data_IF_246568590955
#
_entry.id   IF_246568590955
#
_cell.length_a   1.000
_cell.length_b   1.000
_cell.length_c   1.000
_cell.angle_alpha   90.00
_cell.angle_beta   90.00
_cell.angle_gamma   90.00
#
_symmetry.space_group_name_H-M   'P 1'
#
loop_
_entity.id
_entity.type
_entity.pdbx_description
1 polymer ?
#
# COMPACT_ATOMS: atom_id res chain seq x y z
N UNK A 1 9.07 36.51 21.79
CA UNK A 1 8.98 36.11 22.64
C UNK A 1 7.71 35.39 21.76
N UNK A 2 7.82 33.93 22.49
CA UNK A 2 6.84 32.73 22.08
C UNK A 2 5.63 32.96 22.82
N UNK A 3 4.60 33.26 22.79
CA UNK A 3 3.45 33.44 23.21
C UNK A 3 2.99 32.31 23.78
N UNK A 4 3.14 31.17 24.62
CA UNK A 4 2.97 29.96 24.94
C UNK A 4 2.87 30.42 26.21
N UNK A 5 1.32 29.99 27.18
CA UNK A 5 1.49 29.94 28.65
C UNK A 5 2.45 29.27 29.35
N UNK A 6 2.44 30.20 30.67
CA UNK A 6 3.74 29.33 31.65
C UNK A 6 3.12 27.69 31.98
N UNK A 7 2.07 27.43 32.28
CA UNK A 7 1.41 25.91 32.35
C UNK A 7 1.36 24.94 31.40
N UNK A 8 1.69 25.41 30.24
CA UNK A 8 1.83 24.41 29.18
C UNK A 8 3.18 23.97 29.07
N UNK A 9 4.21 24.99 29.23
CA UNK A 9 5.86 25.03 29.21
C UNK A 9 6.09 23.91 30.29
N UNK A 10 5.65 23.79 31.18
CA UNK A 10 5.60 23.27 32.85
C UNK A 10 5.02 21.48 32.88
N UNK A 11 3.94 21.23 31.74
CA UNK A 11 3.21 20.14 31.34
C UNK A 11 4.07 18.92 31.24
N UNK A 12 4.21 18.15 31.99
CA UNK A 12 5.13 16.25 31.92
C UNK A 12 3.80 15.73 32.01
N UNK A 13 3.94 15.36 30.45
CA UNK A 13 2.64 13.76 30.63
C UNK A 13 2.88 12.64 31.55
N UNK A 14 1.52 12.13 32.41
CA UNK A 14 1.88 11.16 33.56
C UNK A 14 1.95 10.00 32.64
N UNK A 15 2.77 9.38 32.74
CA UNK A 15 2.67 8.00 32.06
C UNK A 15 1.37 7.08 32.63
N UNK A 16 0.65 6.50 31.97
CA UNK A 16 -0.36 5.25 32.72
C UNK A 16 0.19 4.20 32.36
N UNK A 17 0.21 3.75 33.78
CA UNK A 17 1.00 1.81 33.84
C UNK A 17 0.42 1.20 33.29
N UNK A 18 -0.96 1.24 32.44
CA UNK A 18 -0.83 0.00 31.26
C UNK A 18 -0.80 0.38 30.22
N UNK A 19 0.76 1.11 30.00
CA UNK A 19 1.29 1.54 28.92
C UNK A 19 2.60 0.49 28.57
N UNK A 20 3.21 -0.06 29.59
CA UNK A 20 4.22 -0.53 29.59
C UNK A 20 3.75 -2.05 29.17
N UNK A 21 2.30 -2.28 29.43
CA UNK A 21 1.72 -3.61 29.09
C UNK A 21 1.40 -3.47 27.98
N UNK A 22 0.91 -2.89 27.19
CA UNK A 22 0.96 -2.16 26.08
C UNK A 22 2.15 -2.59 24.72
N UNK A 23 3.65 -1.80 25.35
CA UNK A 23 4.18 -1.60 24.38
C UNK A 23 4.97 -2.93 24.26
N UNK A 24 5.10 -3.82 25.77
CA UNK A 24 5.57 -4.89 25.36
C UNK A 24 5.09 -6.22 24.59
N UNK A 25 3.35 -5.65 24.89
CA UNK A 25 2.74 -6.48 23.89
C UNK A 25 2.80 -6.43 22.53
N UNK A 26 3.07 -5.23 21.94
CA UNK A 26 2.77 -4.15 20.44
C UNK A 26 4.68 -4.62 19.90
N UNK A 27 5.76 -4.98 20.98
CA UNK A 27 7.18 -5.27 20.36
C UNK A 27 7.06 -7.13 20.39
N UNK A 28 6.32 -7.65 21.23
CA UNK A 28 5.87 -9.32 20.83
C UNK A 28 5.25 -9.25 19.54
N UNK A 29 4.50 -8.57 18.99
CA UNK A 29 3.79 -9.01 17.86
C UNK A 29 4.40 -8.38 16.83
N UNK A 30 4.99 -7.82 16.87
CA UNK A 30 5.98 -6.87 15.91
C UNK A 30 7.27 -7.72 15.67
N UNK A 31 7.65 -8.42 16.65
CA UNK A 31 9.01 -9.02 16.48
C UNK A 31 8.70 -10.59 15.77
N UNK A 32 7.33 -11.24 16.39
CA UNK A 32 6.66 -12.59 15.64
C UNK A 32 6.13 -12.30 14.13
N UNK A 33 6.18 -11.11 13.94
CA UNK A 33 5.48 -10.40 12.55
C UNK A 33 6.13 -9.30 11.86
N UNK A 34 7.47 -9.55 11.74
CA UNK A 34 7.77 -8.21 11.30
C UNK A 34 7.39 -7.97 9.71
N UNK A 35 6.52 -8.24 9.46
CA UNK A 35 6.00 -7.33 7.65
C UNK A 35 4.86 -6.56 8.04
N UNK A 36 4.08 -6.46 9.29
CA UNK A 36 2.68 -6.15 9.93
C UNK A 36 3.71 -4.55 10.19
N UNK A 37 2.35 -4.10 9.61
CA UNK A 37 2.57 -2.08 9.82
C UNK A 37 1.57 -1.79 10.99
N UNK A 38 1.87 -0.58 11.47
CA UNK A 38 1.13 -0.06 12.55
C UNK A 38 -0.49 -0.51 12.60
N UNK A 39 -1.43 -0.32 11.51
CA UNK A 39 -2.59 -0.42 10.79
C UNK A 39 -3.07 -1.70 11.41
N UNK A 40 -2.10 -2.79 11.07
CA UNK A 40 -2.26 -4.38 11.19
C UNK A 40 -2.36 -4.61 13.14
N UNK A 41 -1.22 -4.25 13.52
CA UNK A 41 -0.54 -4.32 14.83
C UNK A 41 -1.84 -3.52 15.96
N UNK A 42 -2.68 -2.50 15.09
CA UNK A 42 -3.59 -2.08 16.00
C UNK A 42 -4.62 -2.62 16.20
N UNK A 43 -5.19 -3.53 15.03
CA UNK A 43 -6.24 -4.09 14.69
C UNK A 43 -5.90 -5.41 15.49
N UNK A 44 -5.00 -6.25 15.67
CA UNK A 44 -4.52 -7.47 17.04
C UNK A 44 -4.60 -6.58 18.31
N UNK A 45 -4.03 -5.62 18.61
CA UNK A 45 -4.23 -5.19 20.23
C UNK A 45 -5.83 -4.81 20.55
N UNK A 46 -6.49 -4.14 19.34
CA UNK A 46 -8.02 -4.51 19.67
C UNK A 46 -8.82 -5.58 19.78
N UNK A 47 -8.42 -6.54 19.15
CA UNK A 47 -9.01 -7.92 19.28
C UNK A 47 -8.58 -8.78 20.46
N UNK A 48 -7.18 -8.07 21.14
CA UNK A 48 -6.88 -8.77 22.59
C UNK A 48 -7.62 -7.78 23.57
N UNK A 49 -8.57 -6.65 22.94
CA UNK A 49 -9.45 -6.57 23.94
C UNK A 49 -8.70 -5.24 24.21
N UNK A 50 -7.77 -4.80 23.98
CA UNK A 50 -7.41 -3.17 23.87
C UNK A 50 -7.93 -2.16 23.23
N UNK A 51 -8.48 -0.90 24.66
CA UNK A 51 -9.41 -0.19 24.11
C UNK A 51 -8.65 1.38 23.99
N UNK A 52 -7.72 1.42 22.96
CA UNK A 52 -6.43 2.06 22.80
C UNK A 52 -6.52 3.16 21.76
N UNK A 53 -6.90 4.26 21.06
CA UNK A 53 -7.11 5.45 19.89
C UNK A 53 -6.05 4.65 18.93
N UNK A 54 -6.24 4.80 17.81
CA UNK A 54 -4.97 4.28 16.85
C UNK A 54 -3.90 5.60 16.78
N UNK A 55 -3.95 6.67 16.92
CA UNK A 55 -3.20 7.82 17.13
C UNK A 55 -1.92 7.25 18.05
N UNK A 56 -2.40 6.65 19.09
CA UNK A 56 -1.41 6.69 20.50
C UNK A 56 -0.70 5.13 20.23
N UNK A 57 -0.92 4.40 19.09
CA UNK A 57 -0.17 3.38 18.74
C UNK A 57 0.64 3.24 17.74
N UNK A 58 0.10 4.54 17.17
CA UNK A 58 0.99 5.02 16.07
C UNK A 58 2.61 5.88 16.86
N UNK A 59 2.30 6.54 17.55
CA UNK A 59 2.91 7.16 18.30
C UNK A 59 4.00 6.07 19.43
N UNK A 60 3.66 5.39 20.15
CA UNK A 60 4.37 4.01 20.69
C UNK A 60 5.07 3.66 19.43
N UNK A 61 4.59 3.17 18.51
CA UNK A 61 5.16 2.38 17.19
C UNK A 61 6.87 3.23 16.58
N UNK A 62 5.94 4.30 16.37
CA UNK A 62 7.33 5.20 16.33
C UNK A 62 8.44 5.32 16.78
N UNK A 63 7.77 5.32 18.14
CA UNK A 63 8.77 5.50 19.44
C UNK A 63 10.31 4.29 19.52
N UNK A 64 9.50 3.34 19.49
CA UNK A 64 9.90 1.76 18.97
C UNK A 64 10.86 1.79 18.22
N UNK A 65 10.86 2.63 17.06
CA UNK A 65 10.95 2.48 15.90
C UNK A 65 11.00 1.19 14.89
N UNK A 66 9.63 0.93 14.91
CA UNK A 66 9.53 -0.06 14.86
C UNK A 66 9.24 0.24 12.83
N UNK A 67 9.17 1.26 12.52
CA UNK A 67 9.10 1.18 11.37
C UNK A 67 9.49 0.34 10.15
N UNK A 68 8.16 0.02 9.35
CA UNK A 68 9.24 -0.96 8.46
C UNK A 68 9.75 0.34 7.15
N UNK A 69 10.73 -0.38 6.62
CA UNK A 69 11.59 0.11 5.77
C UNK A 69 11.38 -0.37 4.11
N UNK A 70 10.53 0.49 3.66
CA UNK A 70 9.78 0.06 2.56
C UNK A 70 11.06 0.27 1.10
N UNK A 71 11.55 -0.87 0.96
CA UNK A 71 12.31 -0.43 -0.29
C UNK A 71 11.57 0.50 -1.34
N UNK A 72 11.67 1.30 -1.92
CA UNK A 72 10.89 2.52 -2.97
C UNK A 72 11.54 1.71 -4.30
N UNK A 73 10.40 1.15 -4.95
CA UNK A 73 10.61 0.58 -6.29
C UNK A 73 11.75 1.63 -7.07
N UNK A 74 13.25 1.37 -7.47
CA UNK A 74 13.81 1.91 -8.66
C UNK A 74 13.30 2.63 -9.84
N UNK A 75 12.42 3.29 -10.25
CA UNK A 75 12.02 3.86 -11.32
C UNK A 75 13.00 3.56 -12.47
N UNK A 76 12.64 2.54 -13.15
CA UNK A 76 13.58 2.11 -15.25
C UNK A 76 13.23 3.26 -15.86
N UNK A 77 14.11 3.74 -16.26
CA UNK A 77 13.77 5.11 -17.37
C UNK A 77 12.68 4.16 -18.65
N UNK A 78 11.75 5.32 -18.73
CA UNK A 78 10.76 4.39 -19.82
C UNK A 78 11.30 4.38 -20.80
N UNK A 79 11.55 3.41 -21.66
CA UNK A 79 11.81 3.12 -22.91
C UNK A 79 11.34 3.82 -23.59
N UNK A 80 11.41 4.77 -25.15
CA UNK A 80 10.84 5.34 -25.91
C UNK A 80 9.70 4.93 -26.24
N UNK A 81 8.29 4.94 -25.85
CA UNK A 81 7.32 4.10 -26.90
C UNK A 81 7.91 4.70 -28.21
N UNK A 82 8.01 3.83 -28.89
CA UNK A 82 8.17 3.72 -30.38
C UNK A 82 6.40 3.61 -31.16
N UNK A 83 6.75 4.50 -31.95
CA UNK A 83 5.44 4.83 -32.45
C UNK A 83 5.50 3.51 -33.24
N UNK A 84 4.01 2.47 -33.35
CA UNK A 84 4.07 1.66 -33.78
C UNK A 84 3.63 2.34 -35.41
N UNK A 85 4.10 1.33 -36.34
CA UNK A 85 4.39 1.73 -37.75
C UNK A 85 2.71 1.45 -38.33
N UNK A 86 2.36 2.41 -38.97
CA UNK A 86 0.99 2.32 -39.77
C UNK A 86 1.15 1.40 -40.77
N UNK A 87 0.00 0.15 -41.00
CA UNK A 87 -0.37 -0.42 -41.94
C UNK A 87 -0.28 0.07 -43.44
N UNK A 88 0.36 -0.40 -44.62
CA UNK A 88 -0.10 0.30 -45.60
C UNK A 88 -0.48 -0.24 -46.54
N UNK A 89 -1.38 -1.47 -46.53
CA UNK A 89 -2.68 -2.28 -47.29
C UNK A 89 -3.20 -3.52 -46.08
N UNK A 90 -4.29 -3.59 -46.44
CA UNK A 90 -4.92 -4.18 -45.57
C UNK A 90 -4.02 -5.89 -45.33
N UNK A 91 -4.37 -6.57 -44.25
CA UNK A 91 -3.29 -7.67 -43.66
C UNK A 91 -2.24 -7.46 -43.76
N UNK A 92 -1.62 -6.28 -43.77
CA UNK A 92 -0.47 -5.55 -43.57
C UNK A 92 0.25 -5.64 -42.33
N UNK A 93 -0.25 -5.56 -41.06
CA UNK A 93 0.11 -6.11 -39.75
C UNK A 93 -1.04 -7.17 -39.25
N UNK A 94 -0.32 -8.22 -38.21
CA UNK A 94 -1.25 -9.02 -37.32
C UNK A 94 -0.98 -9.12 -36.09
N UNK A 95 -1.53 -8.09 -35.27
CA UNK A 95 -1.58 -7.94 -33.78
C UNK A 95 -2.15 -9.13 -33.41
N UNK A 96 -1.40 -9.80 -32.24
CA UNK A 96 -1.91 -10.42 -31.56
C UNK A 96 -3.02 -10.38 -30.90
N UNK A 97 -4.29 -11.06 -31.15
CA UNK A 97 -5.84 -10.32 -30.76
C UNK A 97 -5.83 -11.70 -29.34
N UNK A 98 -5.78 -11.31 -28.01
CA UNK A 98 -5.54 -12.25 -27.25
C UNK A 98 -7.73 -11.80 -26.61
N UNK A 99 -7.78 -12.62 -27.98
CA UNK A 99 -9.58 -12.97 -27.43
C UNK A 99 -9.49 -13.99 -26.81
N UNK A 100 -9.95 -14.13 -25.42
CA UNK A 100 -10.24 -15.22 -24.38
C UNK A 100 -11.92 -15.47 -24.65
N UNK A 101 -11.13 -16.96 -25.45
CA UNK A 101 -12.49 -17.95 -25.78
C UNK A 101 -13.37 -18.49 -24.44
N UNK A 102 -14.43 -17.64 -24.62
CA UNK A 102 -15.30 -18.32 -23.43
C UNK A 102 -16.73 -18.93 -24.23
N UNK A 103 -16.84 -19.06 -26.17
CA UNK A 103 -17.76 -20.22 -26.33
C UNK A 103 -17.23 -20.55 -27.28
N UNK A 104 -16.71 -21.63 -27.56
CA UNK A 104 -16.77 -22.88 -28.59
C UNK A 104 -18.20 -22.62 -29.84
N UNK A 105 -18.30 -22.34 -30.78
CA UNK A 105 -18.71 -22.74 -31.81
C UNK A 105 -19.34 -21.52 -33.06
N UNK A 106 -18.90 -22.01 -34.25
CA UNK A 106 -19.71 -21.75 -35.46
C UNK A 106 -18.99 -20.72 -36.41
N UNK A 107 -18.65 -20.60 -36.84
CA UNK A 107 -18.52 -19.57 -38.37
C UNK A 107 -17.30 -18.79 -38.39
N UNK A 108 -16.20 -19.12 -39.50
CA UNK A 108 -15.44 -18.64 -40.16
C UNK A 108 -16.18 -17.70 -41.34
N UNK A 109 -16.88 -16.49 -40.61
CA UNK A 109 -17.46 -15.58 -41.28
C UNK A 109 -15.87 -14.26 -41.52
N UNK A 110 -15.22 -14.73 -42.34
CA UNK A 110 -13.90 -13.01 -43.02
C UNK A 110 -14.76 -12.11 -43.41
N UNK A 111 -15.49 -11.18 -43.06
CA UNK A 111 -16.18 -10.14 -43.45
C UNK A 111 -15.34 -9.10 -42.45
N UNK A 112 -14.61 -8.15 -43.45
CA UNK A 112 -13.57 -7.18 -42.48
C UNK A 112 -14.53 -5.87 -43.64
N UNK A 113 -14.82 -4.80 -43.38
CA UNK A 113 -15.16 -4.40 -44.06
C UNK A 113 -14.07 -3.13 -44.12
N UNK A 114 -13.95 -2.70 -45.16
CA UNK A 114 -13.16 -1.07 -45.09
C UNK A 114 -13.91 -0.16 -45.06
N UNK A 115 -13.46 1.14 -44.10
CA UNK A 115 -14.44 2.22 -43.80
C UNK A 115 -13.27 2.88 -45.04
N UNK A 116 -14.18 4.10 -45.65
CA UNK A 116 -13.61 4.68 -46.46
C UNK A 116 -12.59 6.58 -45.75
#
# INVERSE_FOLDING_TARGET
>A
MIGLSRTSFYYKPVSKPDEDIIIKRLKKLAETRRRFGCPRLHIMLRREGFKINHKRTERIYSQLGLILRIRLRKKMSSQLRTEMPKPAYPNHIWSMDFIKDSNSRLMNTRHVRARP
#
